data_IF_133403490394
#
_entry.id   IF_133403490394
#
_cell.length_a   1.000
_cell.length_b   1.000
_cell.length_c   1.000
_cell.angle_alpha   90.00
_cell.angle_beta   90.00
_cell.angle_gamma   90.00
#
_symmetry.space_group_name_H-M   'P 1'
#
loop_
_entity.id
_entity.type
_entity.pdbx_description
1 polymer ?
#
# COMPACT_ATOMS: atom_id res chain seq x y z
N UNK A 1 13.39 -54.73 9.71
CA UNK A 1 12.05 -54.39 10.60
C UNK A 1 13.10 -52.91 11.04
N UNK A 2 13.86 -52.82 12.26
CA UNK A 2 14.16 -51.79 12.85
C UNK A 2 14.96 -50.56 11.97
N UNK A 3 15.80 -51.37 11.11
CA UNK A 3 16.54 -50.25 10.11
C UNK A 3 15.65 -49.33 8.97
N UNK A 4 14.52 -50.28 8.52
CA UNK A 4 13.29 -49.75 8.01
C UNK A 4 12.53 -48.44 8.64
N UNK A 5 12.22 -48.50 9.56
CA UNK A 5 11.87 -47.89 10.36
C UNK A 5 12.44 -47.03 10.77
N UNK A 6 13.60 -46.86 10.91
CA UNK A 6 14.72 -45.32 11.36
C UNK A 6 14.78 -44.71 9.83
N UNK A 7 15.04 -45.29 8.78
CA UNK A 7 15.44 -44.64 7.73
C UNK A 7 13.57 -44.17 7.19
N UNK A 8 12.64 -44.58 7.73
CA UNK A 8 11.19 -43.84 7.38
C UNK A 8 10.87 -42.80 8.21
N UNK A 9 11.64 -42.88 9.64
CA UNK A 9 11.39 -41.19 10.39
C UNK A 9 12.65 -40.64 10.33
N UNK A 10 13.30 -41.00 9.72
CA UNK A 10 14.62 -39.54 9.70
C UNK A 10 14.08 -38.92 7.58
N UNK A 11 13.15 -39.40 6.87
CA UNK A 11 12.71 -39.15 5.83
C UNK A 11 11.66 -38.34 6.35
N UNK A 12 10.15 -38.80 7.01
CA UNK A 12 9.18 -38.06 7.76
C UNK A 12 9.98 -36.77 8.61
N UNK A 13 10.83 -37.33 8.97
CA UNK A 13 11.52 -35.56 10.05
C UNK A 13 11.97 -34.44 9.01
N UNK A 14 12.55 -35.14 7.41
CA UNK A 14 13.23 -34.01 7.00
C UNK A 14 11.64 -33.31 6.12
N UNK A 15 10.90 -33.95 5.54
CA UNK A 15 9.52 -33.47 5.25
C UNK A 15 8.99 -32.63 5.75
N UNK A 16 8.62 -32.78 7.22
CA UNK A 16 8.16 -32.09 7.82
C UNK A 16 8.88 -30.66 8.32
N UNK A 17 10.05 -30.77 8.40
CA UNK A 17 11.06 -29.50 8.84
C UNK A 17 10.69 -28.72 7.50
N UNK A 18 11.08 -29.48 6.30
CA UNK A 18 11.12 -28.85 4.71
C UNK A 18 9.04 -27.79 4.94
N UNK A 19 8.40 -28.64 5.01
CA UNK A 19 7.06 -28.31 4.94
C UNK A 19 6.57 -27.12 6.17
N UNK A 20 7.32 -27.60 7.66
CA UNK A 20 7.33 -26.03 8.34
C UNK A 20 7.90 -25.15 8.22
N UNK A 21 8.96 -25.02 7.15
CA UNK A 21 10.04 -23.62 6.85
C UNK A 21 9.25 -23.32 5.45
N UNK A 22 8.68 -24.13 4.57
CA UNK A 22 8.00 -23.63 3.89
C UNK A 22 6.60 -22.64 4.00
N UNK A 23 5.58 -23.50 5.11
CA UNK A 23 4.78 -23.01 5.41
C UNK A 23 4.90 -21.59 6.60
N UNK A 24 5.83 -21.62 7.03
CA UNK A 24 6.40 -20.22 7.81
C UNK A 24 6.24 -19.16 6.70
N UNK A 25 7.14 -19.40 5.77
CA UNK A 25 7.75 -18.34 4.51
C UNK A 25 6.36 -17.69 4.14
N UNK A 26 5.40 -18.62 3.58
CA UNK A 26 4.28 -18.66 2.94
C UNK A 26 3.57 -17.76 4.18
N UNK A 27 3.60 -18.09 5.39
CA UNK A 27 2.58 -16.89 6.11
C UNK A 27 3.38 -15.67 6.33
N UNK A 28 4.69 -16.05 6.57
CA UNK A 28 5.16 -14.22 6.34
C UNK A 28 5.50 -13.06 5.10
N UNK A 29 4.81 -13.85 3.83
CA UNK A 29 4.62 -13.56 2.64
C UNK A 29 3.34 -13.13 2.67
N UNK A 30 2.32 -13.67 3.41
CA UNK A 30 0.81 -13.37 3.46
C UNK A 30 1.25 -12.50 4.41
N UNK A 31 1.32 -12.23 5.35
CA UNK A 31 1.43 -10.79 6.55
C UNK A 31 1.33 -10.03 6.12
N UNK A 32 2.96 -10.08 5.29
CA UNK A 32 3.47 -8.28 4.28
C UNK A 32 2.34 -8.12 3.11
N UNK A 33 2.15 -9.11 2.76
CA UNK A 33 1.15 -8.53 1.50
C UNK A 33 -0.23 -7.93 1.96
N UNK A 34 -0.80 -8.50 3.58
CA UNK A 34 -1.88 -8.10 3.44
C UNK A 34 -1.72 -6.86 4.41
N UNK A 35 -0.62 -6.80 5.21
CA UNK A 35 -0.39 -5.14 5.93
C UNK A 35 0.05 -4.32 4.61
N UNK A 36 0.62 -4.43 3.55
CA UNK A 36 0.61 -3.87 2.35
C UNK A 36 -0.50 -3.21 1.73
N UNK A 37 -1.57 -4.44 1.10
CA UNK A 37 -2.78 -3.78 1.23
C UNK A 37 -3.67 -3.44 1.86
N UNK A 38 -3.69 -3.25 3.21
CA UNK A 38 -4.40 -2.78 4.19
C UNK A 38 -3.76 -0.97 3.99
N UNK A 39 -2.29 -1.15 4.02
CA UNK A 39 -1.88 0.46 4.20
C UNK A 39 -2.21 0.82 2.14
N UNK A 40 -2.25 0.84 1.59
CA UNK A 40 -3.07 0.95 0.20
C UNK A 40 -4.43 1.01 0.15
N UNK A 41 -5.59 0.41 0.94
CA UNK A 41 -6.47 0.91 0.97
C UNK A 41 -6.92 1.95 2.20
N UNK A 42 -6.01 2.13 2.93
CA UNK A 42 -6.26 3.37 3.48
C UNK A 42 -5.99 4.39 2.72
N UNK A 43 -4.57 4.66 2.44
CA UNK A 43 -3.91 6.05 1.20
C UNK A 43 -5.13 5.88 0.31
N UNK A 44 -5.89 5.39 -0.54
CA UNK A 44 -7.00 4.62 -1.21
C UNK A 44 -8.32 5.64 -0.67
N UNK A 45 -8.69 4.91 0.54
CA UNK A 45 -9.83 5.70 1.03
C UNK A 45 -9.64 7.50 1.65
N UNK A 46 -8.17 7.57 2.13
CA UNK A 46 -8.30 9.11 2.02
C UNK A 46 -7.97 9.94 1.25
N UNK A 47 -7.46 9.44 -0.12
CA UNK A 47 -7.70 9.93 -1.14
C UNK A 47 -8.93 10.66 -1.66
N UNK A 48 -10.11 9.14 -1.62
CA UNK A 48 -11.12 9.49 -2.14
C UNK A 48 -11.99 10.49 -1.11
N UNK A 49 -11.67 10.68 0.25
CA UNK A 49 -12.24 11.49 0.81
C UNK A 49 -12.16 12.66 0.42
N UNK A 50 -10.32 13.57 0.21
CA UNK A 50 -10.04 14.41 -0.40
C UNK A 50 -10.30 14.74 -1.50
N UNK A 51 -10.38 14.27 -2.83
CA UNK A 51 -11.21 14.35 -3.82
C UNK A 51 -12.79 14.17 -3.69
N UNK A 52 -13.20 14.09 -2.68
CA UNK A 52 -14.59 13.84 -2.65
C UNK A 52 -14.65 16.01 -2.20
N UNK A 53 -13.76 16.01 -0.79
CA UNK A 53 -13.76 17.54 -0.57
C UNK A 53 -13.31 17.97 -1.36
N UNK A 54 -12.58 18.07 -2.57
CA UNK A 54 -12.46 19.00 -4.24
C UNK A 54 -13.40 19.08 -4.25
N UNK A 55 -14.25 18.11 -5.09
CA UNK A 55 -15.28 18.26 -5.86
C UNK A 55 -16.47 18.81 -5.33
N UNK A 56 -16.99 18.93 -4.12
CA UNK A 56 -18.35 19.66 -3.61
C UNK A 56 -17.60 20.76 -3.14
N UNK A 57 -16.86 21.54 -3.07
CA UNK A 57 -16.21 22.61 -2.84
C UNK A 57 -15.27 23.08 -4.12
N UNK A 58 -15.64 24.26 -4.24
CA UNK A 58 -15.28 25.16 -5.92
C UNK A 58 -14.82 25.99 -5.23
N UNK A 59 -13.91 26.29 -4.57
CA UNK A 59 -13.27 27.70 -3.53
C UNK A 59 -11.94 26.27 -2.87
N UNK A 60 -11.88 25.34 -3.06
CA UNK A 60 -10.40 24.40 -2.89
C UNK A 60 -10.10 24.57 -3.96
N UNK A 61 -11.22 24.18 -5.26
CA UNK A 61 -10.52 23.60 -6.68
C UNK A 61 -9.84 25.09 -6.97
N UNK A 62 -10.75 26.28 -7.17
CA UNK A 62 -9.89 27.14 -7.33
C UNK A 62 -8.55 27.67 -6.62
N UNK A 63 -8.25 27.44 -5.38
CA UNK A 63 -6.82 27.65 -4.91
C UNK A 63 -6.26 26.69 -5.25
N UNK A 64 -6.22 24.90 -5.33
CA UNK A 64 -5.57 24.24 -5.92
C UNK A 64 -5.09 24.39 -7.31
N UNK A 65 -5.97 24.88 -8.38
CA UNK A 65 -5.85 25.36 -9.32
C UNK A 65 -4.62 26.80 -9.27
N UNK A 66 -5.17 27.72 -8.90
CA UNK A 66 -4.10 28.84 -8.73
C UNK A 66 -2.68 28.43 -7.99
N UNK A 67 -2.64 27.58 -7.37
CA UNK A 67 -1.47 27.09 -6.69
C UNK A 67 -0.62 26.35 -7.51
N UNK A 68 -1.24 25.13 -7.37
CA UNK A 68 -0.59 23.92 -8.59
C UNK A 68 -0.50 24.23 -9.97
N UNK A 69 -1.45 25.01 -10.64
CA UNK A 69 -1.00 25.26 -12.43
C UNK A 69 -0.98 26.58 -12.34
N UNK A 70 -1.03 27.52 -11.68
CA UNK A 70 -0.44 29.20 -11.81
C UNK A 70 -1.65 29.87 -12.14
N UNK A 71 -3.09 29.00 -12.67
CA UNK A 71 -4.19 29.36 -12.99
C UNK A 71 -4.52 30.72 -12.69
N UNK A 72 -4.53 31.74 -13.34
CA UNK A 72 -5.18 33.18 -13.17
C UNK A 72 -6.90 33.28 -14.24
N UNK A 73 -7.73 33.62 -13.65
CA UNK A 73 -8.90 34.11 -14.29
C UNK A 73 -8.86 34.88 -15.10
N UNK A 74 -9.45 35.11 -16.48
CA UNK A 74 -9.12 36.09 -17.47
C UNK A 74 -9.44 37.43 -16.96
N UNK A 75 -8.50 38.18 -17.50
CA UNK A 75 -8.63 40.19 -16.37
C UNK A 75 -7.90 39.82 -14.99
N UNK A 76 -7.50 38.54 -14.71
CA UNK A 76 -6.97 38.75 -12.88
C UNK A 76 -5.26 39.44 -13.29
N UNK A 77 -4.96 40.32 -12.13
CA UNK A 77 -3.74 40.89 -12.39
C UNK A 77 -3.06 39.55 -10.79
N UNK A 78 -1.73 39.04 -11.69
CA UNK A 78 -1.34 38.53 -10.50
C UNK A 78 -0.11 39.94 -10.24
N UNK A 79 0.09 40.18 -9.20
CA UNK A 79 1.34 40.62 -8.50
C UNK A 79 2.59 39.99 -7.83
N UNK A 80 3.57 39.74 -8.49
CA UNK A 80 4.83 38.68 -7.82
C UNK A 80 5.53 39.84 -7.27
N UNK A 81 5.55 40.03 -6.08
CA UNK A 81 6.80 40.66 -5.07
C UNK A 81 7.99 39.98 -5.08
N UNK A 82 8.73 40.67 -5.81
CA UNK A 82 10.27 39.60 -5.75
C UNK A 82 10.96 40.71 -4.42
N UNK A 83 11.46 39.68 -3.26
CA UNK A 83 12.19 39.92 -2.60
C UNK A 83 13.94 40.51 -3.19
#
# INVERSE_FOLDING_TARGET
MAVALACACAVFGVVLTQSWREYNAFNERRVSADAHLQALQQQNAEQQTYLTELLNNPDMIERATRERLGYSREGELIFKFRE
#
